data_IF_725360271099
#
_entry.id   IF_725360271099
#
_cell.length_a   1.000
_cell.length_b   1.000
_cell.length_c   1.000
_cell.angle_alpha   90.00
_cell.angle_beta   90.00
_cell.angle_gamma   90.00
#
_symmetry.space_group_name_H-M   'P 1'
#
loop_
_entity.id
_entity.type
_entity.pdbx_description
1 polymer ?
#
# COMPACT_ATOMS: atom_id res chain seq x y z
N UNK A 1 -3.99 -19.21 -12.19
CA UNK A 1 -2.65 -18.64 -11.29
C UNK A 1 -3.46 -18.43 -9.99
N UNK A 2 -2.73 -19.86 -8.75
CA UNK A 2 -3.10 -19.40 -7.56
C UNK A 2 -1.89 -18.58 -6.99
N UNK A 3 -2.63 -17.53 -6.40
CA UNK A 3 -2.32 -17.00 -4.88
C UNK A 3 -0.57 -17.91 -4.18
N UNK A 4 0.34 -17.11 -4.47
CA UNK A 4 1.26 -17.56 -3.67
C UNK A 4 1.13 -17.54 -2.02
N UNK A 5 0.77 -18.71 -1.48
CA UNK A 5 0.95 -18.54 0.12
C UNK A 5 1.89 -17.69 1.09
N UNK A 6 3.36 -17.48 0.88
CA UNK A 6 3.92 -16.99 1.11
C UNK A 6 3.76 -15.41 1.25
N UNK A 7 2.67 -14.74 0.39
CA UNK A 7 1.96 -13.13 0.29
C UNK A 7 1.04 -13.23 1.55
N UNK A 8 0.64 -14.13 2.03
CA UNK A 8 -0.60 -14.17 2.97
C UNK A 8 -0.76 -13.35 3.97
N UNK A 9 0.55 -13.33 4.67
CA UNK A 9 0.67 -12.34 6.21
C UNK A 9 0.39 -11.20 5.90
N UNK A 10 1.33 -10.31 4.32
CA UNK A 10 1.77 -9.57 3.88
C UNK A 10 0.42 -8.67 3.06
N UNK A 11 -0.73 -9.43 2.83
CA UNK A 11 -1.73 -9.14 2.45
C UNK A 11 -2.56 -9.26 3.57
N UNK A 12 -2.28 -9.75 4.56
CA UNK A 12 -3.13 -9.49 6.11
C UNK A 12 -3.14 -8.16 6.72
N UNK A 13 -1.36 -7.44 6.62
CA UNK A 13 -0.92 -6.78 7.35
C UNK A 13 -2.19 -5.26 6.11
N UNK A 14 -1.70 -5.38 4.68
CA UNK A 14 -2.73 -4.35 3.98
C UNK A 14 -3.59 -3.89 4.19
N UNK A 15 -4.43 -5.37 4.47
CA UNK A 15 -6.21 -5.19 4.85
C UNK A 15 -6.21 -4.75 6.14
N UNK A 16 -5.46 -4.67 7.41
CA UNK A 16 -5.24 -4.43 8.83
C UNK A 16 -5.20 -2.72 8.65
N UNK A 17 -4.18 -2.06 7.51
CA UNK A 17 -3.67 -1.14 7.52
C UNK A 17 -4.48 -0.25 6.97
N UNK A 18 -5.62 -0.67 6.12
CA UNK A 18 -6.84 0.23 5.47
C UNK A 18 -7.57 1.40 6.60
N UNK A 19 -7.45 2.67 6.15
CA UNK A 19 -8.31 3.25 6.71
C UNK A 19 -9.52 3.20 6.62
N UNK A 20 -10.71 3.70 7.19
CA UNK A 20 -11.95 3.54 7.35
C UNK A 20 -12.79 4.60 6.09
N UNK A 21 -11.59 5.65 5.22
CA UNK A 21 -11.48 6.79 4.17
C UNK A 21 -11.01 5.54 2.77
N UNK A 22 -10.34 4.26 3.06
CA UNK A 22 -9.74 3.09 1.66
C UNK A 22 -8.07 4.03 1.48
N UNK A 23 -7.77 5.36 2.06
CA UNK A 23 -6.97 5.70 1.77
C UNK A 23 -5.63 5.63 2.61
N UNK A 24 -4.50 4.83 1.85
CA UNK A 24 -3.47 4.65 3.32
C UNK A 24 -2.40 6.00 3.21
N UNK A 25 -2.24 5.56 4.49
CA UNK A 25 -1.22 7.16 5.14
C UNK A 25 -0.11 6.68 4.54
N UNK A 26 1.21 7.68 4.14
CA UNK A 26 2.72 7.36 3.85
C UNK A 26 2.95 7.23 5.48
N UNK A 27 3.64 6.20 5.80
CA UNK A 27 4.12 6.15 7.01
C UNK A 27 5.62 6.90 7.49
N UNK A 28 6.45 6.24 6.50
CA UNK A 28 8.03 6.59 6.31
C UNK A 28 8.36 7.36 5.32
N UNK A 29 9.37 8.55 5.04
CA UNK A 29 10.00 8.78 4.36
C UNK A 29 11.65 8.96 4.45
N UNK A 30 12.59 8.01 3.46
CA UNK A 30 13.72 7.87 3.98
C UNK A 30 13.84 8.97 3.27
N UNK A 31 15.03 9.80 4.14
CA UNK A 31 16.11 11.02 3.76
C UNK A 31 17.31 11.11 2.78
N UNK A 32 17.48 11.88 1.95
CA UNK A 32 18.12 11.56 0.94
C UNK A 32 18.04 12.86 -0.38
N UNK A 33 19.21 13.26 -1.01
CA UNK A 33 18.73 13.72 -1.95
C UNK A 33 18.05 13.09 -3.28
N UNK A 34 17.15 14.42 -3.82
CA UNK A 34 16.02 13.80 -4.87
C UNK A 34 15.55 15.15 -5.49
N UNK A 35 15.20 14.74 -7.11
CA UNK A 35 14.88 15.90 -7.68
C UNK A 35 13.35 16.69 -7.32
N UNK A 36 12.77 15.59 -6.98
CA UNK A 36 11.46 16.39 -6.36
C UNK A 36 10.65 15.73 -5.34
N UNK A 37 9.75 15.57 -4.88
CA UNK A 37 9.01 14.59 -4.04
C UNK A 37 7.58 14.23 -4.67
N UNK A 38 7.44 12.68 -5.31
CA UNK A 38 6.72 12.45 -5.83
C UNK A 38 5.58 11.80 -5.11
N UNK A 39 5.63 11.87 -3.74
CA UNK A 39 4.20 11.81 -3.05
C UNK A 39 4.09 12.78 -1.97
N UNK A 40 3.03 12.63 -0.86
CA UNK A 40 3.03 13.17 0.02
C UNK A 40 3.94 13.01 1.48
N UNK A 41 3.91 14.09 2.42
CA UNK A 41 4.88 14.04 3.41
C UNK A 41 4.41 13.10 4.40
N UNK A 42 5.15 12.10 5.14
CA UNK A 42 4.71 11.00 6.21
C UNK A 42 3.59 11.67 6.92
N UNK A 43 2.71 10.94 7.38
CA UNK A 43 1.15 11.14 7.87
C UNK A 43 0.05 11.56 7.34
N UNK A 44 0.29 11.25 5.85
CA UNK A 44 -0.68 12.10 4.55
C UNK A 44 -1.05 11.01 4.01
N UNK A 45 -2.76 10.81 3.80
CA UNK A 45 -2.52 10.11 2.67
C UNK A 45 -2.40 10.04 1.43
N UNK A 46 -1.27 9.17 0.75
CA UNK A 46 -0.63 9.25 -0.33
C UNK A 46 -1.43 8.04 -1.41
N UNK A 47 -1.57 9.00 -2.51
CA UNK A 47 -1.97 8.39 -3.68
C UNK A 47 -1.43 6.63 -4.04
N UNK A 48 -0.50 7.08 -4.22
CA UNK A 48 0.51 5.88 -4.70
C UNK A 48 0.34 4.63 -3.88
N UNK A 49 0.36 5.49 -2.62
CA UNK A 49 0.65 3.61 -1.65
C UNK A 49 -1.06 3.23 -1.74
N UNK A 50 -2.55 4.27 -1.76
CA UNK A 50 -3.18 3.83 -1.91
C UNK A 50 -3.84 2.94 -2.98
N UNK A 51 -3.02 3.31 -4.45
CA UNK A 51 -3.21 3.04 -5.67
C UNK A 51 -2.57 1.37 -5.84
N UNK A 52 -1.31 1.56 -4.93
CA UNK A 52 -0.61 -0.14 -5.12
C UNK A 52 -1.45 -0.83 -3.94
N UNK A 53 -1.67 -0.56 -3.32
CA UNK A 53 -2.73 -1.10 -2.11
C UNK A 53 -3.36 -2.18 -2.38
N UNK A 54 -4.36 -1.06 -3.23
CA UNK A 54 -6.02 -1.55 -3.75
C UNK A 54 -6.04 -2.31 -5.12
N UNK A 55 -4.52 -1.86 -6.16
CA UNK A 55 -4.31 -2.57 -7.15
C UNK A 55 -3.74 -4.19 -6.58
N UNK A 56 -3.01 -4.47 -5.34
CA UNK A 56 -2.56 -5.94 -4.85
C UNK A 56 -3.72 -6.61 -4.26
N UNK A 57 -4.48 -5.87 -3.43
CA UNK A 57 -5.73 -6.43 -2.94
C UNK A 57 -6.74 -6.71 -3.86
N UNK A 58 -6.83 -6.24 -5.26
CA UNK A 58 -7.79 -6.40 -6.00
C UNK A 58 -7.51 -7.93 -6.48
N UNK A 59 -5.82 -7.81 -7.06
CA UNK A 59 -5.32 -9.02 -7.66
C UNK A 59 -5.60 -10.37 -6.55
N UNK A 60 -5.40 -10.27 -5.78
CA UNK A 60 -5.08 -11.06 -4.75
C UNK A 60 -6.51 -11.85 -4.64
N UNK A 61 -7.83 -10.69 -4.36
CA UNK A 61 -9.29 -11.36 -4.21
C UNK A 61 -9.46 -11.91 -5.13
N UNK A 62 -9.23 -11.65 -6.64
CA UNK A 62 -9.60 -12.35 -7.67
C UNK A 62 -8.57 -13.70 -8.27
N UNK A 63 -7.49 -14.03 -7.54
CA UNK A 63 -6.98 -15.33 -7.34
C UNK A 63 -7.57 -16.37 -6.45
N UNK A 64 -7.87 -15.79 -5.27
CA UNK A 64 -8.36 -16.41 -4.58
C UNK A 64 -9.77 -17.64 -4.13
#
# INVERSE_FOLDING_TARGET
MRPDPRAHEAVELLRSARPSDGRWIQEIRYEGRVWFDIDVPAGEPSRWVTFLAERALARWDALA
#
